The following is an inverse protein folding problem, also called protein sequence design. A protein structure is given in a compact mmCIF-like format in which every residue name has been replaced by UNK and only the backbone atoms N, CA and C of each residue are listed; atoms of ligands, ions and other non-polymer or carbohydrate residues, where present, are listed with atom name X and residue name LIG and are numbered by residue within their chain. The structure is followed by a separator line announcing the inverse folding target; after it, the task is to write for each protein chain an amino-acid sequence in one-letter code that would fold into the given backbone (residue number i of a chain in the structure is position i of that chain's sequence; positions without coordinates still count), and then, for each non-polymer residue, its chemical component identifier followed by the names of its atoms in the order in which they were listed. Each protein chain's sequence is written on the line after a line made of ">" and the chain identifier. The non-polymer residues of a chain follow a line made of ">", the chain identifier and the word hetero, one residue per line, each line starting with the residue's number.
data_IF_602755096038
#
_entry.id   IF_602755096038
#
_cell.length_a   1.000
_cell.length_b   1.000
_cell.length_c   1.000
_cell.angle_alpha   90.00
_cell.angle_beta   90.00
_cell.angle_gamma   90.00
#
_symmetry.space_group_name_H-M   'P 1'
#
loop_
_entity.id
_entity.type
_entity.pdbx_description
1 polymer ?
#
# COMPACT_ATOMS: atom_id res chain seq x y z
N UNK A 1 6.68 2.31 -11.11
CA UNK A 1 4.99 1.77 -11.87
C UNK A 1 5.42 1.42 -12.91
N UNK A 2 4.70 -0.09 -12.98
CA UNK A 2 5.02 -0.95 -14.26
C UNK A 2 3.79 -1.44 -14.84
N UNK A 3 3.66 -1.54 -16.40
CA UNK A 3 2.69 -2.14 -16.67
C UNK A 3 2.55 -2.95 -17.31
N UNK A 4 2.75 -4.50 -16.53
CA UNK A 4 2.67 -5.45 -17.26
C UNK A 4 0.78 -5.79 -17.99
N UNK A 5 1.03 -6.01 -18.87
CA UNK A 5 -0.22 -5.89 -19.51
C UNK A 5 -1.78 -4.84 -20.20
N UNK A 6 -0.66 -3.72 -19.35
CA UNK A 6 -1.45 -2.43 -19.09
C UNK A 6 -2.12 -1.78 -18.37
N UNK A 7 -2.24 -2.96 -17.57
CA UNK A 7 -2.89 -3.03 -15.72
C UNK A 7 -1.49 -2.13 -14.78
N UNK A 8 -2.46 -1.22 -13.73
CA UNK A 8 -1.44 -0.21 -13.04
C UNK A 8 -1.54 -0.88 -11.49
N UNK A 9 -0.07 -1.64 -11.78
CA UNK A 9 0.25 -2.31 -10.30
C UNK A 9 0.92 -1.16 -9.69
N UNK A 10 0.63 -1.06 -8.44
CA UNK A 10 1.67 -0.24 -7.03
C UNK A 10 2.61 -1.06 -5.62
N UNK A 11 3.40 -0.69 -5.93
CA UNK A 11 4.44 -1.47 -4.93
C UNK A 11 4.33 -0.56 -3.35
N UNK A 12 4.11 -0.52 -2.61
CA UNK A 12 4.29 0.14 -1.33
C UNK A 12 5.03 -0.39 -0.66
N UNK A 13 5.98 0.29 0.32
CA UNK A 13 7.10 0.28 1.48
C UNK A 13 7.04 0.92 2.30
N UNK A 14 6.51 0.00 3.52
CA UNK A 14 5.69 0.75 4.94
C UNK A 14 6.67 0.19 5.83
N UNK A 15 7.03 1.32 7.06
CA UNK A 15 7.73 0.71 8.11
C UNK A 15 6.55 1.17 9.02
N UNK A 16 5.69 0.26 9.30
CA UNK A 16 4.58 -0.17 10.64
C UNK A 16 5.14 0.81 12.60
N UNK A 17 4.46 1.05 13.24
CA UNK A 17 4.69 1.55 14.50
C UNK A 17 4.78 0.15 14.90
N UNK A 18 5.20 -0.02 16.39
CA UNK A 18 4.81 -1.05 17.43
C UNK A 18 3.62 -0.79 18.11
N UNK A 19 3.13 -2.02 17.97
CA UNK A 19 1.63 -2.25 18.56
C UNK A 19 0.31 -2.09 17.51
N UNK A 20 1.03 -1.62 16.33
CA UNK A 20 -0.13 -1.59 15.03
C UNK A 20 0.06 -3.48 14.67
N UNK A 21 -1.43 -3.43 14.50
CA UNK A 21 -1.92 -4.67 13.80
C UNK A 21 -1.42 -4.48 12.39
N UNK A 22 -0.72 -5.13 12.25
CA UNK A 22 0.14 -5.14 10.51
C UNK A 22 -1.23 -5.30 9.09
N UNK A 23 -2.17 -6.49 9.62
CA UNK A 23 -3.12 -6.87 8.60
C UNK A 23 -4.08 -5.92 8.52
N UNK A 24 -4.42 -5.21 9.33
CA UNK A 24 -5.32 -4.21 9.18
C UNK A 24 -4.97 -3.24 8.71
N UNK A 25 -3.74 -2.74 9.09
CA UNK A 25 -2.81 -1.73 8.31
C UNK A 25 -2.53 -1.77 6.83
N UNK A 26 -2.23 -2.92 6.49
CA UNK A 26 -2.26 -3.05 5.09
C UNK A 26 -3.51 -3.15 4.51
N UNK A 27 -4.31 -3.78 4.73
CA UNK A 27 -5.73 -3.55 4.53
C UNK A 27 -5.89 -2.24 3.76
N UNK A 28 -6.62 -1.60 4.81
CA UNK A 28 -6.78 -0.31 4.82
C UNK A 28 -5.94 0.54 3.76
N UNK A 29 -4.24 0.34 4.11
CA UNK A 29 -3.53 1.01 2.99
C UNK A 29 -3.84 0.48 1.71
N UNK A 30 -3.87 -0.75 1.30
CA UNK A 30 -3.89 -1.28 -0.28
C UNK A 30 -5.43 -0.93 -0.73
N UNK A 31 -6.46 -0.42 0.16
CA UNK A 31 -8.13 0.20 -0.20
C UNK A 31 -8.66 1.52 -0.99
N UNK A 32 -7.38 2.26 0.43
CA UNK A 32 -7.15 3.31 0.37
C UNK A 32 -6.36 4.10 -0.83
N UNK A 33 -5.13 4.03 -1.46
CA UNK A 33 -4.59 3.86 -2.16
C UNK A 33 -5.10 3.32 -4.13
N UNK A 34 -5.61 2.28 -3.40
CA UNK A 34 -6.58 1.76 -5.05
C UNK A 34 -7.82 3.02 -4.95
N UNK A 35 -8.25 2.85 -4.24
CA UNK A 35 -9.91 4.01 -4.46
C UNK A 35 -9.03 5.51 -4.85
N UNK A 36 -8.11 6.08 -4.02
CA UNK A 36 -7.55 7.39 -4.30
C UNK A 36 -7.04 7.52 -5.80
N UNK A 37 -6.38 6.50 -6.57
CA UNK A 37 -5.83 6.45 -7.36
C UNK A 37 -6.66 6.46 -8.65
N UNK A 38 -7.64 5.62 -8.45
CA UNK A 38 -8.74 5.18 -9.53
C UNK A 38 -9.57 6.86 -9.52
N UNK A 39 -9.59 7.54 -8.62
CA UNK A 39 -10.72 8.45 -7.97
C UNK A 39 -9.94 9.63 -8.91
N UNK A 40 -8.84 9.83 -8.54
CA UNK A 40 -7.78 11.24 -9.09
C UNK A 40 -7.47 10.88 -10.78
N UNK A 41 -7.13 9.78 -10.83
CA UNK A 41 -6.66 9.82 -12.33
C UNK A 41 -7.44 8.58 -13.25
N UNK A 42 -8.08 8.10 -12.67
CA UNK A 42 -9.50 7.24 -13.78
C UNK A 42 -8.97 6.12 -14.02
N UNK A 43 -7.24 5.82 -13.80
CA UNK A 43 -7.14 4.79 -13.98
C UNK A 43 -7.61 3.12 -13.34
N UNK A 44 -7.99 2.50 -13.46
CA UNK A 44 -8.15 1.05 -12.76
C UNK A 44 -6.13 0.83 -12.25
N UNK A 45 -6.43 0.32 -10.97
CA UNK A 45 -5.73 -0.45 -10.09
C UNK A 45 -5.73 -1.59 -10.22
N UNK A 46 -5.32 -2.41 -11.20
CA UNK A 46 -5.06 -3.98 -10.65
C UNK A 46 -4.38 -4.79 -9.23
N UNK A 47 -3.41 -4.00 -8.74
CA UNK A 47 -2.45 -4.86 -7.76
C UNK A 47 -2.09 -3.62 -6.53
N UNK A 48 -2.37 -3.71 -5.44
CA UNK A 48 -1.59 -2.72 -4.41
C UNK A 48 -0.93 -4.03 -3.97
N UNK A 49 0.65 -3.51 -3.49
CA UNK A 49 1.72 -4.74 -2.74
C UNK A 49 2.12 -4.30 -1.80
N UNK A 50 1.53 -4.40 -0.20
CA UNK A 50 2.25 -3.98 0.72
C UNK A 50 3.31 -4.59 1.74
N UNK A 51 4.72 -3.87 1.20
CA UNK A 51 6.00 -4.64 1.85
C UNK A 51 6.11 -3.73 2.94
N UNK A 52 6.03 -4.65 3.93
CA UNK A 52 6.48 -4.07 5.13
C UNK A 52 8.21 -4.38 5.86
N UNK A 53 8.46 -3.39 5.48
CA UNK A 53 10.33 -3.24 5.76
C UNK A 53 10.84 -3.40 7.09
N UNK A 54 10.55 -3.16 7.95
CA UNK A 54 10.38 -3.36 9.45
C UNK A 54 9.09 -2.64 10.16
N UNK A 55 9.68 -2.76 11.39
CA UNK A 55 8.65 -2.11 12.85
C UNK A 55 10.15 -1.13 13.52
N UNK A 56 9.44 0.00 13.27
CA UNK A 56 9.78 1.31 14.02
C UNK A 56 9.36 0.95 15.88
N UNK A 57 9.89 0.70 16.42
CA UNK A 57 9.54 0.38 18.09
C UNK A 57 9.78 2.41 18.33
N UNK A 58 8.87 3.19 19.50
CA UNK A 58 9.00 4.18 20.10
C UNK A 58 10.51 3.86 20.66
N UNK A 59 11.81 4.21 20.28
CA UNK A 59 13.01 4.75 21.14
C UNK A 59 12.85 5.29 22.26
N UNK A 60 13.17 5.11 23.44
CA UNK A 60 14.01 6.13 24.20
C UNK A 60 15.36 6.62 23.47
#
# INVERSE_FOLDING_TARGET
>A
VNTDEGQLCIDLYVIVGYGTKIPEVALNVMEKVKYTIEKITGLKVAKVNVNIQGVKGEGR
#
